data_IF_719802141075
#
_entry.id   IF_719802141075
#
_cell.length_a   1.000
_cell.length_b   1.000
_cell.length_c   1.000
_cell.angle_alpha   90.00
_cell.angle_beta   90.00
_cell.angle_gamma   90.00
#
_symmetry.space_group_name_H-M   'P 1'
#
loop_
_entity.id
_entity.type
_entity.pdbx_description
1 polymer ?
#
# COMPACT_ATOMS: atom_id res chain seq x y z
N UNK A 1 -24.48 15.68 31.99
CA UNK A 1 -23.35 17.06 31.26
C UNK A 1 -22.07 16.85 30.16
N UNK A 2 -21.59 15.25 30.15
CA UNK A 2 -21.17 14.90 29.64
C UNK A 2 -20.72 14.94 28.22
N UNK A 3 -22.06 14.93 27.13
CA UNK A 3 -22.46 15.13 25.83
C UNK A 3 -22.13 16.28 25.43
N UNK A 4 -22.06 17.68 25.67
CA UNK A 4 -22.04 18.99 25.25
C UNK A 4 -19.95 18.89 25.38
N UNK A 5 -19.12 18.22 26.11
CA UNK A 5 -18.28 18.29 25.23
C UNK A 5 -17.40 17.65 24.97
N UNK A 6 -18.07 16.25 24.49
CA UNK A 6 -17.94 15.15 23.42
C UNK A 6 -17.83 15.81 21.75
N UNK A 7 -19.39 16.57 22.07
CA UNK A 7 -19.68 17.29 21.02
C UNK A 7 -18.43 18.55 20.11
N UNK A 8 -18.21 18.77 21.30
CA UNK A 8 -17.23 20.30 21.26
C UNK A 8 -16.16 19.81 20.54
N UNK A 9 -15.14 19.15 20.85
CA UNK A 9 -14.42 18.32 20.68
C UNK A 9 -14.27 17.55 19.32
N UNK A 10 -15.44 17.04 18.76
CA UNK A 10 -15.33 16.89 17.27
C UNK A 10 -15.70 18.16 16.62
N UNK A 11 -16.26 18.61 16.96
CA UNK A 11 -16.15 19.96 16.43
C UNK A 11 -14.91 20.88 15.90
N UNK A 12 -14.17 20.40 16.94
CA UNK A 12 -12.22 20.67 16.94
C UNK A 12 -12.18 20.20 16.21
N UNK A 13 -11.64 19.11 16.06
CA UNK A 13 -11.24 17.81 15.23
C UNK A 13 -11.49 18.16 13.93
N UNK A 14 -13.41 18.18 13.85
CA UNK A 14 -13.74 18.86 12.27
C UNK A 14 -13.20 20.50 11.91
N UNK A 15 -13.42 21.07 12.98
CA UNK A 15 -12.60 22.74 12.23
C UNK A 15 -11.40 22.55 11.79
N UNK A 16 -10.38 21.70 12.77
CA UNK A 16 -9.05 21.83 12.30
C UNK A 16 -8.93 21.16 10.51
N UNK A 17 -10.00 20.20 10.25
CA UNK A 17 -9.72 20.26 8.62
C UNK A 17 -9.87 20.63 7.72
N UNK A 18 -10.55 22.12 8.00
CA UNK A 18 -11.33 23.01 6.63
C UNK A 18 -10.23 24.31 7.00
N UNK A 19 -9.54 24.64 7.57
CA UNK A 19 -8.92 25.73 7.63
C UNK A 19 -7.12 25.78 8.09
N UNK A 20 -6.57 25.26 7.86
CA UNK A 20 -5.04 25.09 7.03
C UNK A 20 -4.21 25.31 5.55
N UNK A 21 -4.24 26.39 5.24
CA UNK A 21 -3.73 26.51 3.99
C UNK A 21 -2.25 26.06 3.88
N UNK A 22 -1.91 25.03 3.31
CA UNK A 22 -0.64 24.47 3.03
C UNK A 22 -0.26 23.58 4.26
N UNK A 23 -1.27 22.44 4.52
CA UNK A 23 -0.69 21.08 4.72
C UNK A 23 0.13 20.26 3.36
N UNK A 24 1.12 20.42 3.07
CA UNK A 24 1.92 19.50 2.14
C UNK A 24 1.37 18.19 2.28
N UNK A 25 0.81 17.93 1.36
CA UNK A 25 0.53 16.48 1.38
C UNK A 25 1.63 15.47 1.27
N UNK A 26 2.25 14.78 1.87
CA UNK A 26 3.44 14.47 2.23
C UNK A 26 3.07 12.94 0.96
N UNK A 27 4.21 12.79 -0.08
CA UNK A 27 4.23 11.56 -1.10
C UNK A 27 4.18 10.52 -0.01
N UNK A 28 3.72 8.86 -0.89
CA UNK A 28 3.68 7.86 0.05
C UNK A 28 5.23 7.82 0.49
N UNK A 29 6.11 7.95 -0.58
CA UNK A 29 7.82 7.55 -0.99
C UNK A 29 7.94 8.78 0.97
N UNK A 30 7.30 9.85 0.68
CA UNK A 30 7.84 10.86 1.87
C UNK A 30 7.58 10.22 3.34
N UNK A 31 6.09 9.61 3.28
CA UNK A 31 5.92 8.77 4.40
C UNK A 31 6.90 7.06 4.76
N UNK A 32 7.54 6.94 3.77
CA UNK A 32 7.54 5.63 3.85
C UNK A 32 9.17 5.73 4.67
N UNK A 33 10.07 7.32 3.51
CA UNK A 33 11.32 7.34 4.26
C UNK A 33 10.96 7.68 6.00
N UNK A 34 10.01 8.79 6.24
CA UNK A 34 9.98 9.71 7.53
C UNK A 34 9.61 8.07 8.41
N UNK A 35 9.14 7.15 7.94
CA UNK A 35 8.74 5.45 9.09
C UNK A 35 10.37 4.84 8.94
N UNK A 36 11.03 4.93 7.52
CA UNK A 36 12.20 4.12 7.98
C UNK A 36 12.83 5.03 8.75
N UNK A 37 13.26 6.24 8.61
CA UNK A 37 14.46 6.93 9.69
C UNK A 37 13.55 6.72 11.03
N UNK A 38 12.44 6.90 11.33
CA UNK A 38 11.63 6.48 12.65
C UNK A 38 12.52 4.64 13.29
N UNK A 39 12.45 3.98 12.22
CA UNK A 39 12.53 2.86 12.83
C UNK A 39 14.38 2.82 12.45
N UNK A 40 15.01 3.23 12.35
CA UNK A 40 16.58 3.18 12.55
C UNK A 40 16.53 3.89 13.83
N UNK A 41 16.24 5.09 14.02
CA UNK A 41 16.36 5.20 15.61
C UNK A 41 16.11 4.97 16.55
N UNK A 42 15.07 3.97 16.46
CA UNK A 42 14.47 2.90 17.51
C UNK A 42 15.66 1.46 17.62
N UNK A 43 15.69 1.10 16.08
CA UNK A 43 17.01 0.29 16.42
C UNK A 43 18.25 0.67 17.13
N UNK A 44 18.61 1.85 16.86
CA UNK A 44 19.45 2.68 17.56
C UNK A 44 19.53 2.80 19.24
N UNK A 45 18.40 2.84 19.12
CA UNK A 45 18.16 2.65 21.13
C UNK A 45 17.90 1.73 21.85
N UNK A 46 17.84 0.52 21.35
CA UNK A 46 17.38 -0.76 21.55
C UNK A 46 16.18 -1.20 21.47
N UNK A 47 15.39 -0.41 21.05
CA UNK A 47 13.52 -0.47 20.91
C UNK A 47 13.55 -1.08 19.66
N UNK A 48 14.28 -2.20 19.53
CA UNK A 48 13.76 -3.39 18.63
C UNK A 48 12.57 -3.58 18.05
N UNK A 49 11.35 -3.92 19.28
CA UNK A 49 9.88 -3.73 18.68
C UNK A 49 9.45 -2.52 18.28
N UNK A 50 9.37 -1.70 18.68
CA UNK A 50 9.26 -0.37 17.59
C UNK A 50 10.07 -0.22 16.30
N UNK A 51 11.34 0.18 16.36
CA UNK A 51 12.21 -0.79 14.71
C UNK A 51 11.18 -1.47 14.00
N UNK A 52 10.83 -2.59 14.51
CA UNK A 52 10.28 -3.55 13.82
C UNK A 52 8.88 -2.92 12.73
N UNK A 53 8.35 -2.57 13.94
CA UNK A 53 6.57 -1.30 13.27
C UNK A 53 6.87 -0.74 12.78
N UNK A 54 7.91 0.21 12.70
CA UNK A 54 8.33 1.28 11.84
C UNK A 54 8.71 0.80 10.11
N UNK A 55 9.48 -0.16 10.33
CA UNK A 55 10.28 -0.75 9.05
C UNK A 55 8.69 -1.53 8.36
N UNK A 56 8.14 -2.34 9.18
CA UNK A 56 7.04 -3.11 8.46
C UNK A 56 5.64 -1.62 7.54
N UNK A 57 5.61 -0.35 8.68
CA UNK A 57 4.64 0.61 8.04
C UNK A 57 5.15 0.92 6.78
N UNK A 58 6.39 1.46 6.91
CA UNK A 58 7.51 1.43 5.85
C UNK A 58 7.24 0.76 4.23
N UNK A 59 6.98 -0.30 4.84
CA UNK A 59 6.93 -1.44 3.93
C UNK A 59 5.44 -1.75 3.09
N UNK A 60 4.22 -0.79 4.16
CA UNK A 60 3.24 -1.76 4.24
C UNK A 60 2.87 -0.13 2.29
N UNK A 61 3.09 1.02 2.92
CA UNK A 61 3.27 2.51 2.24
C UNK A 61 4.13 2.36 1.01
N UNK A 62 5.09 1.64 0.70
CA UNK A 62 5.93 1.36 0.01
C UNK A 62 6.95 0.16 0.07
N UNK A 63 6.00 -0.81 -1.06
CA UNK A 63 6.65 -1.66 -0.81
C UNK A 63 7.77 -2.50 -1.25
N UNK A 64 8.26 -1.08 -2.64
CA UNK A 64 9.52 -1.35 -3.07
C UNK A 64 10.26 -0.72 -1.99
N UNK A 65 10.53 -0.59 -0.89
CA UNK A 65 11.41 0.39 -0.34
C UNK A 65 11.96 -0.76 0.91
N UNK A 66 13.08 -1.61 -0.79
CA UNK A 66 14.55 -1.90 -0.23
C UNK A 66 14.59 -2.16 0.88
N UNK A 67 15.39 -0.62 1.41
CA UNK A 67 16.17 -0.70 2.86
C UNK A 67 15.32 -0.67 4.10
N UNK A 68 13.97 -0.76 4.31
CA UNK A 68 13.04 -1.12 5.18
C UNK A 68 13.23 -2.78 5.19
N UNK A 69 12.88 -3.30 4.32
CA UNK A 69 12.73 -4.68 4.08
C UNK A 69 13.89 -4.99 4.20
N UNK A 70 15.47 -4.73 3.89
CA UNK A 70 15.99 -5.47 4.54
C UNK A 70 16.54 -5.19 6.11
N UNK A 71 16.41 -3.92 6.53
CA UNK A 71 16.49 -4.13 7.96
C UNK A 71 15.33 -4.85 9.04
N UNK A 72 14.22 -4.67 7.88
CA UNK A 72 13.33 -5.70 8.74
C UNK A 72 13.42 -7.21 8.83
N UNK A 73 13.85 -7.82 8.10
CA UNK A 73 15.02 -9.28 7.40
C UNK A 73 15.81 -9.45 8.84
N UNK A 74 16.59 -8.39 8.51
CA UNK A 74 17.87 -8.60 9.59
C UNK A 74 17.46 -8.70 11.11
N UNK A 75 16.67 -8.03 11.50
CA UNK A 75 15.69 -7.95 12.86
C UNK A 75 15.32 -9.50 13.09
N UNK A 76 14.98 -10.37 12.65
CA UNK A 76 14.18 -11.75 12.81
C UNK A 76 15.19 -12.35 13.55
N UNK A 77 16.15 -12.60 13.27
CA UNK A 77 17.08 -13.09 14.00
C UNK A 77 17.73 -12.87 15.47
N UNK A 78 16.80 -11.02 16.02
CA UNK A 78 17.62 -10.67 17.37
C UNK A 78 16.84 -11.52 18.09
N UNK A 79 17.63 -11.52 19.32
CA UNK A 79 17.56 -12.41 20.71
C UNK A 79 16.98 -11.70 21.33
N UNK A 80 16.21 -10.53 21.41
CA UNK A 80 15.17 -9.80 22.11
C UNK A 80 14.04 -9.95 21.64
N UNK A 81 13.66 -10.36 20.35
CA UNK A 81 12.33 -10.12 19.77
C UNK A 81 11.26 -11.56 19.95
N UNK A 82 10.62 -11.06 20.40
CA UNK A 82 9.27 -12.20 20.93
C UNK A 82 8.72 -12.93 19.61
N UNK A 83 8.59 -14.47 20.24
CA UNK A 83 8.40 -15.39 19.00
C UNK A 83 7.01 -14.96 17.76
N UNK A 84 6.11 -13.95 18.59
CA UNK A 84 4.89 -13.64 17.54
C UNK A 84 5.41 -12.53 16.56
N UNK A 85 6.39 -11.78 17.37
CA UNK A 85 6.59 -10.58 16.10
C UNK A 85 7.39 -11.44 15.03
N UNK A 86 8.17 -12.15 14.98
CA UNK A 86 9.05 -13.16 14.29
C UNK A 86 8.22 -13.81 12.97
N UNK A 87 6.84 -13.79 13.92
CA UNK A 87 5.64 -14.86 12.81
C UNK A 87 5.23 -13.23 11.74
N UNK A 88 4.82 -12.60 12.66
CA UNK A 88 4.64 -11.47 12.51
C UNK A 88 5.34 -11.14 10.92
N UNK A 89 6.78 -10.78 10.83
CA UNK A 89 7.74 -10.34 9.92
C UNK A 89 7.66 -11.19 8.67
N UNK A 90 7.75 -12.86 9.06
CA UNK A 90 7.57 -13.74 7.93
C UNK A 90 6.49 -13.47 6.85
N UNK A 91 5.05 -13.61 8.05
CA UNK A 91 3.81 -13.23 7.00
C UNK A 91 3.74 -11.76 6.29
N UNK A 92 4.39 -10.80 6.67
CA UNK A 92 5.14 -9.90 6.04
C UNK A 92 5.92 -10.04 4.76
N UNK A 93 6.88 -10.75 4.33
CA UNK A 93 8.05 -11.58 3.74
C UNK A 93 6.88 -11.76 2.60
N UNK A 94 6.14 -12.81 2.85
CA UNK A 94 4.96 -13.62 1.94
C UNK A 94 4.24 -12.68 1.28
N UNK A 95 3.90 -11.80 2.00
CA UNK A 95 2.77 -10.85 1.59
C UNK A 95 3.61 -9.40 0.65
N UNK A 96 4.74 -9.40 0.71
CA UNK A 96 5.23 -8.22 -0.13
C UNK A 96 5.51 -9.12 -1.29
N UNK A 97 6.12 -10.87 -1.44
CA UNK A 97 6.39 -11.77 -2.20
C UNK A 97 5.11 -12.07 -3.03
N UNK A 98 3.86 -11.58 -2.40
CA UNK A 98 2.53 -11.98 -3.53
C UNK A 98 2.29 -10.57 -4.19
N UNK A 99 2.72 -9.89 -3.69
CA UNK A 99 2.43 -7.96 -4.04
C UNK A 99 3.48 -7.74 -5.12
N UNK A 100 4.22 -8.17 -5.28
CA UNK A 100 5.47 -8.20 -6.59
C UNK A 100 4.99 -8.86 -7.38
N UNK A 101 4.21 -10.12 -7.09
CA UNK A 101 3.72 -11.29 -8.37
C UNK A 101 2.92 -10.64 -8.66
N UNK A 102 1.90 -10.05 -8.13
CA UNK A 102 0.63 -9.83 -8.18
C UNK A 102 0.80 -8.47 -9.60
N UNK A 103 1.53 -7.23 -8.93
CA UNK A 103 2.28 -6.04 -10.16
C UNK A 103 2.90 -6.69 -11.48
N UNK A 104 3.57 -7.65 -11.37
CA UNK A 104 4.12 -8.05 -12.49
C UNK A 104 2.79 -8.93 -13.62
N UNK A 105 2.05 -9.16 -13.11
CA UNK A 105 1.36 -10.01 -13.90
C UNK A 105 0.35 -8.42 -14.53
N UNK A 106 -0.12 -7.75 -13.16
CA UNK A 106 -1.01 -6.38 -14.14
C UNK A 106 0.01 -6.05 -14.94
N UNK A 107 0.93 -5.67 -14.80
CA UNK A 107 2.33 -5.07 -15.61
C UNK A 107 2.13 -5.75 -17.11
N UNK A 108 2.24 -7.02 -17.08
CA UNK A 108 2.34 -7.80 -18.14
C UNK A 108 0.88 -7.72 -19.11
N UNK A 109 -0.27 -7.72 -18.33
CA UNK A 109 -1.26 -7.79 -18.80
C UNK A 109 -1.74 -6.35 -19.70
N UNK A 110 -1.13 -5.51 -18.58
CA UNK A 110 -1.29 -4.05 -19.15
C UNK A 110 -0.96 -3.82 -20.55
N UNK A 111 0.71 -4.37 -20.66
CA UNK A 111 1.38 -4.49 -22.24
C UNK A 111 0.44 -4.85 -23.37
N UNK A 112 -0.07 -6.54 -22.52
CA UNK A 112 -0.80 -7.53 -23.55
C UNK A 112 -2.12 -6.33 -23.84
N UNK A 113 -2.62 -5.65 -23.42
CA UNK A 113 -3.68 -5.21 -23.77
C UNK A 113 -3.24 -3.58 -24.35
N UNK A 114 -1.89 -2.92 -23.81
CA UNK A 114 -1.72 -2.10 -25.33
C UNK A 114 -1.37 -2.15 -26.64
N UNK A 115 -0.63 -3.44 -26.69
CA UNK A 115 -0.35 -4.35 -27.95
C UNK A 115 -1.43 -4.48 -28.83
N UNK A 116 -2.12 -5.07 -28.06
CA UNK A 116 -3.69 -5.62 -28.94
C UNK A 116 -4.06 -4.53 -29.53
N UNK A 117 -4.65 -3.01 -28.60
CA UNK A 117 -5.12 -1.67 -29.42
C UNK A 117 -4.59 -1.47 -30.20
N UNK A 118 -3.06 -1.78 -30.28
CA UNK A 118 -2.04 -1.28 -31.44
C UNK A 118 -2.67 -2.39 -32.59
N UNK A 119 -2.63 -3.50 -32.42
CA UNK A 119 -2.90 -4.27 -33.67
C UNK A 119 -4.30 -4.04 -34.53
N UNK A 120 -5.14 -3.67 -33.08
CA UNK A 120 -6.67 -3.67 -33.89
C UNK A 120 -7.19 -2.36 -34.26
N UNK A 121 -6.16 -1.07 -33.92
CA UNK A 121 -5.55 -0.05 -34.51
C UNK A 121 -5.25 0.17 -35.78
N UNK A 122 -4.33 -0.78 -36.44
CA UNK A 122 -3.61 -1.00 -37.74
C UNK A 122 -4.79 -1.67 -38.71
N UNK A 123 -5.24 -2.69 -38.35
CA UNK A 123 -6.64 -3.23 -38.60
C UNK A 123 -7.64 -2.32 -38.98
N UNK A 124 -7.37 -1.21 -38.48
CA UNK A 124 -8.59 -0.01 -39.19
C UNK A 124 -9.77 0.01 -38.00
N UNK A 125 -9.95 -0.32 -36.90
CA UNK A 125 -10.43 -0.27 -35.80
C UNK A 125 -10.64 0.95 -35.14
N UNK A 126 -11.53 1.70 -34.48
CA UNK A 126 -11.53 3.03 -34.17
C UNK A 126 -11.12 2.80 -32.47
N UNK A 127 -9.95 4.11 -32.35
CA UNK A 127 -9.46 4.16 -31.27
C UNK A 127 -10.60 4.19 -29.77
N UNK A 128 -11.34 5.18 -30.11
CA UNK A 128 -12.55 5.47 -29.19
C UNK A 128 -13.71 4.39 -29.22
N UNK A 129 -13.84 3.45 -30.19
CA UNK A 129 -14.49 2.42 -29.72
C UNK A 129 -13.87 1.25 -28.82
N UNK A 130 -12.52 1.49 -29.15
CA UNK A 130 -11.59 -0.02 -28.47
C UNK A 130 -11.67 0.73 -26.43
N UNK A 131 -11.35 1.62 -26.53
CA UNK A 131 -11.35 2.57 -25.28
C UNK A 131 -12.94 2.08 -24.85
N UNK A 132 -13.99 2.34 -25.37
CA UNK A 132 -15.21 2.37 -24.32
C UNK A 132 -15.18 1.00 -24.12
N UNK A 133 -15.15 -0.26 -25.11
CA UNK A 133 -15.32 -1.43 -24.72
C UNK A 133 -14.17 -2.29 -23.35
N UNK A 134 -13.17 -1.46 -23.72
CA UNK A 134 -11.82 -2.00 -22.27
C UNK A 134 -12.74 -0.93 -20.74
N UNK A 135 -13.18 0.36 -21.33
CA UNK A 135 -13.54 0.60 -20.02
C UNK A 135 -14.73 -0.14 -19.63
N UNK A 136 -15.99 -1.16 -20.19
CA UNK A 136 -16.86 -1.48 -19.94
C UNK A 136 -16.09 -2.66 -18.93
N UNK A 137 -15.14 -3.83 -20.02
CA UNK A 137 -14.63 -4.56 -19.47
C UNK A 137 -14.31 -4.39 -17.75
N UNK A 138 -13.26 -3.14 -17.50
CA UNK A 138 -13.09 -3.45 -16.12
C UNK A 138 -14.03 -2.72 -15.13
N UNK A 139 -14.81 -2.26 -16.01
CA UNK A 139 -16.68 -1.77 -14.88
C UNK A 139 -16.91 -3.26 -14.57
N UNK A 140 -16.85 -4.21 -15.39
CA UNK A 140 -17.54 -5.60 -15.32
C UNK A 140 -16.68 -6.59 -14.22
N UNK A 141 -15.59 -6.61 -14.52
CA UNK A 141 -14.31 -7.03 -13.56
C UNK A 141 -14.77 -6.20 -12.17
N UNK A 142 -14.75 -5.18 -11.95
CA UNK A 142 -14.41 -4.11 -10.60
C UNK A 142 -16.14 -4.65 -10.00
N UNK A 143 -16.92 -5.04 -10.61
CA UNK A 143 -18.27 -5.69 -9.97
C UNK A 143 -18.14 -7.26 -9.94
N UNK A 144 -17.63 -7.89 -10.76
CA UNK A 144 -17.64 -8.98 -10.21
C UNK A 144 -16.33 -9.55 -8.76
N UNK A 145 -15.40 -8.90 -8.51
CA UNK A 145 -14.72 -8.50 -7.69
C UNK A 145 -15.51 -8.01 -6.34
N UNK A 146 -16.34 -6.90 -6.24
CA UNK A 146 -16.87 -6.61 -5.52
C UNK A 146 -18.26 -7.33 -4.63
N UNK A 147 -18.73 -8.43 -5.71
CA UNK A 147 -20.09 -9.38 -5.33
C UNK A 147 -19.32 -10.67 -4.80
N UNK A 148 -18.37 -11.21 -4.96
CA UNK A 148 -17.59 -12.67 -4.86
C UNK A 148 -16.66 -12.62 -3.78
N UNK A 149 -16.70 -12.51 -2.52
CA UNK A 149 -15.71 -12.56 -1.45
C UNK A 149 -15.29 -13.79 -1.14
N UNK A 150 -15.75 -14.86 -1.73
CA UNK A 150 -15.68 -16.58 -1.54
C UNK A 150 -14.88 -16.76 -2.71
N UNK A 151 -14.01 -16.38 -3.50
CA UNK A 151 -13.72 -16.69 -5.01
C UNK A 151 -12.48 -17.02 -4.84
N UNK A 152 -11.59 -16.42 -3.67
CA UNK A 152 -10.41 -16.38 -3.30
C UNK A 152 -9.66 -17.27 -2.27
N UNK A 153 -10.34 -18.48 -2.33
CA UNK A 153 -10.14 -19.75 -1.56
C UNK A 153 -9.31 -21.01 -2.59
#
# INVERSE_FOLDING_TARGET
MRLQHTVLVILLILGALTNSGFAQEMSDEEISKALFTSGMEDEAKGNIESAVLDFSRALLIDSQNTEAHQKLISLINHADLSADIKVNIRLYEDLVYYLKNLESKVEFSERTVSNLTGELIDLGYEASALEEELLKIKEDVLVRSAYHPEALE
#
